data_IF_782277039879
#
_entry.id   IF_782277039879
#
_cell.length_a   1.000
_cell.length_b   1.000
_cell.length_c   1.000
_cell.angle_alpha   90.00
_cell.angle_beta   90.00
_cell.angle_gamma   90.00
#
_symmetry.space_group_name_H-M   'P 1'
#
loop_
_entity.id
_entity.type
_entity.pdbx_description
1 polymer ?
#
# COMPACT_ATOMS: atom_id res chain seq x y z
N UNK A 1 30.43 -16.52 37.92
CA UNK A 1 29.19 -15.11 37.07
C UNK A 1 29.42 -15.42 35.70
N UNK A 2 29.83 -15.97 35.13
CA UNK A 2 29.85 -16.11 33.27
C UNK A 2 28.84 -16.72 33.15
N UNK A 3 28.11 -17.34 33.44
CA UNK A 3 26.95 -18.33 32.51
C UNK A 3 25.67 -17.55 33.01
N UNK A 4 25.52 -16.47 33.54
CA UNK A 4 24.47 -15.55 33.43
C UNK A 4 24.31 -14.66 32.33
N UNK A 5 25.67 -14.18 32.37
CA UNK A 5 25.68 -13.04 31.40
C UNK A 5 25.64 -13.72 30.36
N UNK A 6 26.11 -14.89 29.39
CA UNK A 6 25.75 -15.45 28.39
C UNK A 6 24.46 -15.49 27.93
N UNK A 7 23.42 -16.34 29.17
CA UNK A 7 22.06 -16.47 28.48
C UNK A 7 21.28 -15.06 28.62
N UNK A 8 21.70 -13.95 29.01
CA UNK A 8 21.10 -12.39 28.97
C UNK A 8 21.15 -12.16 27.71
N UNK A 9 22.38 -11.83 27.46
CA UNK A 9 23.16 -11.94 26.05
C UNK A 9 22.19 -12.35 24.75
N UNK A 10 22.30 -13.78 24.72
CA UNK A 10 21.83 -14.40 24.00
C UNK A 10 20.06 -14.48 23.56
N UNK A 11 19.52 -13.93 24.95
CA UNK A 11 18.02 -13.52 25.21
C UNK A 11 17.80 -12.46 24.41
N UNK A 12 18.59 -11.09 24.70
CA UNK A 12 18.79 -10.01 23.74
C UNK A 12 18.22 -10.25 22.34
N UNK A 13 19.48 -11.12 21.73
CA UNK A 13 20.02 -10.91 20.63
C UNK A 13 18.52 -11.33 19.92
N UNK A 14 18.08 -12.95 20.39
CA UNK A 14 16.81 -13.51 19.75
C UNK A 14 15.82 -12.71 19.47
N UNK A 15 15.41 -11.98 21.16
CA UNK A 15 14.33 -11.24 20.50
C UNK A 15 14.71 -9.81 19.93
N UNK A 16 15.68 -9.09 19.85
CA UNK A 16 16.16 -8.68 19.07
C UNK A 16 15.76 -9.13 17.01
N UNK A 17 16.76 -10.09 17.14
CA UNK A 17 16.22 -10.96 15.86
C UNK A 17 15.10 -11.04 15.22
N UNK A 18 13.95 -11.41 16.40
CA UNK A 18 12.71 -12.01 16.52
C UNK A 18 11.93 -10.87 15.36
N UNK A 19 12.19 -9.60 16.75
CA UNK A 19 11.74 -7.97 16.41
C UNK A 19 11.52 -7.36 15.49
N UNK A 20 13.30 -7.93 14.86
CA UNK A 20 13.39 -7.48 13.70
C UNK A 20 12.75 -7.78 12.32
N UNK A 21 12.74 -8.89 12.10
CA UNK A 21 12.23 -10.07 11.83
C UNK A 21 10.22 -9.95 11.51
N UNK A 22 9.66 -9.25 12.61
CA UNK A 22 8.43 -9.28 12.00
C UNK A 22 7.89 -7.84 12.00
N UNK A 23 8.88 -6.56 11.59
CA UNK A 23 8.74 -5.28 11.72
C UNK A 23 8.60 -4.91 9.75
N UNK A 24 9.19 -5.91 9.39
CA UNK A 24 9.34 -5.90 7.97
C UNK A 24 8.46 -6.32 6.66
N UNK A 25 6.82 -6.70 7.24
CA UNK A 25 5.80 -6.85 6.42
C UNK A 25 5.04 -5.95 5.57
N UNK A 26 5.42 -4.64 4.90
CA UNK A 26 4.65 -4.30 4.26
C UNK A 26 3.66 -4.84 2.75
N UNK A 27 3.12 -5.12 3.20
CA UNK A 27 1.91 -5.68 1.87
C UNK A 27 1.29 -4.37 1.28
N UNK A 28 2.39 -3.44 0.41
CA UNK A 28 1.46 -2.90 0.06
C UNK A 28 1.00 -3.02 -1.34
N UNK A 29 -0.45 -3.26 -1.15
CA UNK A 29 -1.51 -3.81 -2.91
C UNK A 29 -2.32 -2.70 -2.77
N UNK A 30 -2.26 -1.50 -2.71
CA UNK A 30 -2.66 -0.54 -2.75
C UNK A 30 -3.11 -0.22 -4.46
N UNK A 31 -4.51 -0.06 -4.91
CA UNK A 31 -4.05 0.58 -5.64
C UNK A 31 -4.30 1.95 -6.79
N UNK A 32 -2.96 2.07 -7.10
CA UNK A 32 -2.93 3.69 -7.49
C UNK A 32 -3.41 4.18 -8.76
N UNK A 33 -4.10 4.86 -8.43
CA UNK A 33 -5.23 5.66 -9.44
C UNK A 33 -5.36 7.42 -9.53
N UNK A 34 -4.72 7.55 -10.65
CA UNK A 34 -5.05 9.29 -10.85
C UNK A 34 -6.04 9.23 -11.50
N UNK A 35 -6.30 10.86 -10.82
CA UNK A 35 -7.97 11.27 -11.49
C UNK A 35 -7.19 12.29 -12.23
N UNK A 36 -8.42 12.02 -13.16
CA UNK A 36 -7.47 13.37 -14.49
C UNK A 36 -8.95 13.77 -14.88
N UNK A 37 -8.70 14.78 -14.26
CA UNK A 37 -9.86 15.98 -14.93
C UNK A 37 -9.96 16.59 -16.25
N UNK A 38 -11.18 15.97 -17.15
CA UNK A 38 -11.33 16.24 -18.51
C UNK A 38 -12.12 17.44 -18.60
N UNK A 39 -12.76 18.23 -17.73
CA UNK A 39 -13.58 19.01 -18.09
C UNK A 39 -14.67 19.00 -18.67
N UNK A 40 -15.30 19.93 -19.35
CA UNK A 40 -16.29 19.55 -20.79
C UNK A 40 -16.11 19.10 -21.93
N UNK A 41 -14.85 19.06 -21.83
CA UNK A 41 -15.01 18.36 -23.89
C UNK A 41 -14.82 19.39 -24.40
N UNK A 42 -15.07 20.74 -24.27
CA UNK A 42 -15.53 21.73 -25.26
C UNK A 42 -16.80 22.14 -24.75
N UNK A 43 -17.93 21.07 -24.46
CA UNK A 43 -19.57 21.83 -23.81
C UNK A 43 -19.17 22.75 -22.54
N UNK A 44 -20.60 22.81 -22.36
CA UNK A 44 -21.10 23.67 -20.77
C UNK A 44 -20.76 23.03 -19.70
N UNK A 45 -21.49 21.19 -20.17
CA UNK A 45 -21.82 20.21 -19.21
C UNK A 45 -21.05 19.07 -19.57
N UNK A 46 -20.67 17.80 -18.50
CA UNK A 46 -20.38 16.60 -19.36
C UNK A 46 -21.10 15.11 -18.01
N UNK A 47 -21.73 14.82 -18.53
CA UNK A 47 -22.16 13.59 -17.75
C UNK A 47 -21.68 12.16 -18.14
N UNK A 48 -21.58 11.41 -17.07
CA UNK A 48 -20.98 9.62 -16.98
C UNK A 48 -22.15 8.90 -17.28
N UNK A 49 -22.10 8.29 -17.85
CA UNK A 49 -23.80 7.18 -17.76
C UNK A 49 -22.97 5.97 -17.60
N UNK A 50 -21.50 5.60 -17.64
CA UNK A 50 -21.15 4.20 -17.22
C UNK A 50 -20.09 4.38 -17.80
N UNK A 51 -19.14 2.58 -17.37
CA UNK A 51 -18.04 2.20 -18.49
C UNK A 51 -18.06 1.36 -19.36
N UNK A 52 -18.14 1.15 -20.56
CA UNK A 52 -18.11 0.19 -21.86
C UNK A 52 -17.04 -1.15 -21.72
N UNK A 53 -17.02 -1.77 -22.39
CA UNK A 53 -16.49 -3.23 -22.14
C UNK A 53 -14.31 -2.96 -22.67
N UNK A 54 -14.98 -1.63 -23.00
CA UNK A 54 -13.21 -1.28 -23.39
C UNK A 54 -12.48 -0.72 -21.86
N UNK A 55 -13.06 -0.50 -20.91
CA UNK A 55 -12.90 0.15 -19.34
C UNK A 55 -13.08 1.54 -19.77
N UNK A 56 -13.68 2.21 -20.67
CA UNK A 56 -13.96 3.70 -21.17
C UNK A 56 -15.00 3.92 -20.62
N UNK A 57 -14.85 5.24 -19.64
CA UNK A 57 -16.03 5.92 -19.30
C UNK A 57 -16.60 6.49 -20.27
N UNK A 58 -18.37 6.53 -21.30
CA UNK A 58 -19.33 6.60 -21.63
C UNK A 58 -20.08 7.36 -21.22
N UNK A 59 -20.46 8.43 -21.88
CA UNK A 59 -21.40 9.90 -21.35
C UNK A 59 -21.81 10.95 -22.88
N UNK A 60 -22.38 11.99 -22.27
CA UNK A 60 -22.34 13.18 -22.65
C UNK A 60 -21.88 14.53 -22.08
#
# INVERSE_FOLDING_TARGET
MTVRIGRVTSVVVLTGLLVVGCVTFEAVAEPEYTILDLGTLGGTESHAYGINNAGQVVGE
#
